data_IF_850731681431
#
_entry.id   IF_850731681431
#
_cell.length_a   1.000
_cell.length_b   1.000
_cell.length_c   1.000
_cell.angle_alpha   90.00
_cell.angle_beta   90.00
_cell.angle_gamma   90.00
#
_symmetry.space_group_name_H-M   'P 1'
#
loop_
_entity.id
_entity.type
_entity.pdbx_description
1 polymer ?
#
# COMPACT_ATOMS: atom_id res chain seq x y z
N UNK A 1 24.39 9.49 6.75
CA UNK A 1 25.20 8.47 7.27
C UNK A 1 24.30 7.49 7.61
N UNK A 2 22.87 7.44 8.26
CA UNK A 2 22.15 6.30 8.27
C UNK A 2 22.21 5.61 6.88
N UNK A 3 21.89 6.20 5.72
CA UNK A 3 22.11 5.36 4.83
C UNK A 3 23.07 4.72 4.07
N UNK A 4 24.23 5.31 4.60
CA UNK A 4 25.31 4.61 4.31
C UNK A 4 25.93 3.63 5.30
N UNK A 5 25.30 3.09 6.33
CA UNK A 5 25.51 2.51 7.66
C UNK A 5 24.35 1.46 6.82
N UNK A 6 23.81 1.34 6.11
CA UNK A 6 22.17 0.04 6.25
C UNK A 6 22.49 -0.39 4.68
N UNK A 7 23.39 0.43 3.51
CA UNK A 7 23.65 0.46 2.41
C UNK A 7 25.00 0.70 2.23
N UNK A 8 25.83 0.10 2.36
CA UNK A 8 27.60 0.67 2.89
C UNK A 8 28.04 0.24 1.10
N UNK A 9 28.24 1.79 0.59
CA UNK A 9 28.59 2.14 -0.68
C UNK A 9 27.92 1.46 -2.07
N UNK A 10 26.89 2.48 -2.01
CA UNK A 10 26.43 1.79 -3.39
C UNK A 10 26.80 1.28 -4.79
N UNK A 11 27.46 0.19 -4.62
CA UNK A 11 28.12 -0.20 -5.79
C UNK A 11 27.00 -1.19 -6.88
N UNK A 12 27.02 -0.40 -7.89
CA UNK A 12 25.79 -0.79 -8.69
C UNK A 12 26.09 -2.24 -9.24
N UNK A 13 24.47 -3.25 -9.02
CA UNK A 13 24.82 -3.97 -8.95
C UNK A 13 24.39 -4.25 -10.97
N UNK A 14 24.39 -5.54 -11.56
CA UNK A 14 24.19 -6.05 -12.15
C UNK A 14 22.64 -6.52 -12.59
N UNK A 15 21.75 -6.74 -13.63
CA UNK A 15 20.28 -6.96 -13.31
C UNK A 15 20.34 -8.36 -12.58
N UNK A 16 21.33 -8.73 -12.60
CA UNK A 16 20.50 -10.46 -12.11
C UNK A 16 20.90 -9.84 -10.43
N UNK A 17 21.96 -9.89 -10.02
CA UNK A 17 22.34 -9.28 -8.24
C UNK A 17 21.17 -8.38 -8.23
N UNK A 18 20.60 -7.66 -8.69
CA UNK A 18 19.58 -6.63 -8.28
C UNK A 18 18.19 -7.32 -8.38
N UNK A 19 17.70 -8.79 -8.89
CA UNK A 19 16.97 -9.32 -9.42
C UNK A 19 17.06 -10.58 -7.90
N UNK A 20 17.91 -11.07 -7.35
CA UNK A 20 18.43 -11.63 -6.29
C UNK A 20 18.20 -10.92 -5.53
N UNK A 21 18.27 -10.12 -4.99
CA UNK A 21 18.49 -9.18 -3.81
C UNK A 21 17.24 -8.66 -3.76
N UNK A 22 16.64 -8.46 -4.55
CA UNK A 22 14.84 -8.30 -4.99
C UNK A 22 13.89 -9.66 -4.56
N UNK A 23 14.59 -10.59 -5.03
CA UNK A 23 13.75 -11.92 -4.59
C UNK A 23 13.98 -12.11 -3.04
N UNK A 24 15.22 -12.13 -3.11
CA UNK A 24 15.27 -12.21 -1.36
C UNK A 24 14.66 -11.28 -0.39
N UNK A 25 14.64 -10.10 -0.66
CA UNK A 25 14.27 -9.28 0.10
C UNK A 25 12.50 -10.12 0.16
N UNK A 26 11.61 -9.90 -0.59
CA UNK A 26 10.54 -10.20 -1.08
C UNK A 26 9.80 -11.62 -0.27
N UNK A 27 11.17 -12.26 -0.55
CA UNK A 27 10.78 -13.59 0.57
C UNK A 27 11.17 -13.67 1.76
N UNK A 28 12.16 -12.94 2.33
CA UNK A 28 11.96 -12.77 3.83
C UNK A 28 11.04 -11.82 4.19
N UNK A 29 10.15 -11.01 3.61
CA UNK A 29 9.30 -10.10 4.07
C UNK A 29 8.00 -11.03 3.82
N UNK A 30 7.71 -12.15 2.84
CA UNK A 30 7.02 -12.96 2.69
C UNK A 30 6.70 -14.05 4.17
N UNK A 31 7.94 -14.73 4.48
CA UNK A 31 8.10 -15.72 5.60
C UNK A 31 8.06 -14.99 6.80
N UNK A 32 8.56 -13.65 6.99
CA UNK A 32 8.04 -12.56 8.03
C UNK A 32 6.52 -12.65 8.69
N UNK A 33 5.82 -12.33 7.19
CA UNK A 33 4.76 -11.72 7.58
C UNK A 33 3.44 -12.82 7.49
N UNK A 34 3.92 -13.88 6.96
CA UNK A 34 3.23 -15.94 7.47
C UNK A 34 3.56 -15.96 8.45
N UNK A 35 4.66 -16.19 9.11
CA UNK A 35 5.20 -16.20 10.67
C UNK A 35 4.18 -15.25 11.82
N UNK A 36 4.47 -14.13 11.21
CA UNK A 36 3.62 -12.92 12.46
C UNK A 36 2.24 -13.33 12.22
N UNK A 37 0.83 -13.91 11.37
CA UNK A 37 0.04 -14.01 11.33
C UNK A 37 -0.16 -15.35 12.01
N UNK A 38 0.89 -16.49 11.93
CA UNK A 38 0.48 -17.88 12.41
C UNK A 38 0.69 -17.70 14.15
N UNK A 39 1.45 -16.64 14.35
CA UNK A 39 1.90 -16.75 16.01
C UNK A 39 1.52 -15.19 16.67
N UNK A 40 0.06 -15.01 16.38
CA UNK A 40 -0.16 -13.22 16.49
C UNK A 40 -1.30 -13.40 18.07
N UNK A 41 -1.61 -14.92 18.19
CA UNK A 41 -2.34 -15.36 19.47
C UNK A 41 -1.63 -14.56 20.81
N UNK A 42 -0.53 -15.54 20.22
CA UNK A 42 0.73 -14.80 21.40
C UNK A 42 1.59 -13.33 21.51
N UNK A 43 0.89 -12.66 20.61
CA UNK A 43 1.99 -11.44 20.65
C UNK A 43 0.96 -10.36 21.24
N UNK A 44 1.94 -9.32 21.94
CA UNK A 44 0.93 -8.01 22.49
C UNK A 44 0.22 -7.61 21.33
N UNK A 45 -0.81 -6.21 21.86
CA UNK A 45 -1.25 -5.86 20.94
C UNK A 45 -2.79 -6.96 20.27
N UNK A 46 -2.94 -7.41 20.59
CA UNK A 46 -4.24 -8.30 20.57
C UNK A 46 -5.66 -8.01 21.44
N UNK A 47 -6.23 -7.18 21.89
CA UNK A 47 -7.22 -6.68 22.63
C UNK A 47 -8.16 -7.80 22.37
N UNK A 48 -8.83 -7.78 20.76
CA UNK A 48 -9.89 -8.68 21.09
C UNK A 48 -9.07 -10.61 20.87
N UNK A 49 -7.97 -10.89 21.18
CA UNK A 49 -7.76 -11.84 21.39
C UNK A 49 -7.60 -13.48 20.29
N UNK A 50 -7.40 -12.57 19.28
CA UNK A 50 -7.52 -13.44 17.83
C UNK A 50 -6.38 -14.73 18.04
N UNK A 51 -6.42 -15.32 17.91
CA UNK A 51 -6.04 -17.19 16.97
C UNK A 51 -4.96 -16.48 16.01
N UNK A 52 -3.96 -17.85 15.92
CA UNK A 52 -3.19 -17.79 14.90
C UNK A 52 -4.35 -17.86 13.51
N UNK A 53 -3.76 -16.98 12.33
CA UNK A 53 -4.68 -17.12 11.06
C UNK A 53 -4.24 -19.00 10.40
N UNK A 54 -4.97 -19.02 9.84
CA UNK A 54 -5.16 -20.62 9.31
C UNK A 54 -3.73 -20.48 8.56
N UNK A 55 -3.19 -21.84 8.26
CA UNK A 55 -1.88 -21.65 6.94
C UNK A 55 -2.10 -21.19 5.57
N UNK A 56 -3.41 -21.46 5.47
CA UNK A 56 -3.47 -21.10 3.78
C UNK A 56 -4.18 -19.36 3.95
N UNK A 57 -4.72 -19.34 4.55
CA UNK A 57 -5.21 -18.02 4.23
C UNK A 57 -3.82 -17.03 4.62
N UNK A 58 -2.90 -17.22 5.83
CA UNK A 58 -1.78 -16.64 6.37
C UNK A 58 -0.74 -16.82 5.33
N UNK A 59 -0.85 -17.79 4.09
CA UNK A 59 0.19 -17.46 3.14
C UNK A 59 -0.54 -16.84 1.84
N UNK A 60 -1.66 -16.85 1.72
CA UNK A 60 -2.58 -15.97 0.94
C UNK A 60 -1.98 -15.00 0.97
N UNK A 61 -2.35 -14.50 2.26
CA UNK A 61 -2.00 -13.08 2.53
C UNK A 61 -1.00 -12.39 2.48
N UNK A 62 -0.27 -13.23 3.09
CA UNK A 62 1.81 -12.63 2.72
C UNK A 62 1.96 -12.45 1.58
N UNK A 63 1.51 -13.49 0.55
CA UNK A 63 1.92 -13.41 -0.65
C UNK A 63 0.83 -11.98 -1.44
N UNK A 64 0.04 -12.00 -1.31
CA UNK A 64 -0.73 -10.79 -2.07
C UNK A 64 -0.23 -9.21 -1.58
N UNK A 65 0.19 -9.39 0.17
CA UNK A 65 0.87 -7.84 0.48
C UNK A 65 2.31 -7.92 -0.02
N UNK A 66 3.15 -9.22 0.29
CA UNK A 66 4.51 -8.89 -0.73
C UNK A 66 4.08 -8.13 -2.38
N UNK A 67 3.44 -9.06 -3.10
CA UNK A 67 2.83 -8.54 -4.45
C UNK A 67 2.54 -7.24 -4.73
N UNK A 68 2.21 -6.52 -3.70
CA UNK A 68 1.53 -5.02 -3.59
C UNK A 68 -0.06 -5.26 -4.31
N UNK A 69 -0.48 -6.51 -4.13
CA UNK A 69 -1.58 -6.62 -4.41
C UNK A 69 -2.59 -6.69 -3.77
N UNK A 70 -2.91 -6.97 -2.45
CA UNK A 70 -3.36 -6.76 -1.23
C UNK A 70 -4.97 -6.98 -1.19
N UNK A 71 -4.92 -7.80 -1.96
CA UNK A 71 -6.26 -8.48 -1.81
C UNK A 71 -6.17 -9.37 -0.91
N UNK A 72 -7.51 -9.19 -0.24
CA UNK A 72 -7.81 -10.13 1.27
C UNK A 72 -9.42 -10.87 1.03
N UNK A 73 -9.44 -11.91 1.52
CA UNK A 73 -10.36 -13.39 1.45
C UNK A 73 -10.64 -13.11 3.16
N UNK A 74 -10.25 -12.39 4.10
CA UNK A 74 -10.64 -12.05 5.20
C UNK A 74 -11.29 -10.59 5.80
N UNK A 75 -11.94 -10.30 6.77
CA UNK A 75 -12.26 -9.34 7.30
C UNK A 75 -11.03 -9.06 8.54
N UNK A 76 -10.33 -7.96 8.25
CA UNK A 76 -8.72 -7.25 8.53
C UNK A 76 -9.05 -7.45 10.22
N UNK A 77 -10.63 -6.30 10.12
CA UNK A 77 -11.14 -6.21 11.45
C UNK A 77 -11.67 -7.09 12.58
N UNK A 78 -11.77 -8.31 11.79
CA UNK A 78 -11.89 -9.42 12.59
C UNK A 78 -11.50 -10.82 12.74
N UNK A 79 -10.11 -10.81 12.53
CA UNK A 79 -9.14 -11.46 11.90
C UNK A 79 -7.77 -11.17 12.57
N UNK A 80 -7.28 -9.85 12.25
CA UNK A 80 -5.78 -9.43 12.77
C UNK A 80 -5.58 -8.39 13.76
N UNK A 81 -4.71 -8.95 14.52
CA UNK A 81 -4.22 -8.32 15.90
C UNK A 81 -4.20 -6.70 15.32
N UNK A 82 -4.10 -5.48 15.92
CA UNK A 82 -3.03 -4.71 15.73
C UNK A 82 -1.72 -4.43 15.62
N UNK A 83 -0.95 -5.54 16.28
CA UNK A 83 0.86 -5.72 15.79
C UNK A 83 0.57 -6.69 14.58
N UNK A 84 -0.45 -7.13 14.21
CA UNK A 84 -0.44 -7.73 12.69
C UNK A 84 -0.71 -6.86 11.76
N UNK A 85 -1.92 -6.00 11.83
CA UNK A 85 -2.09 -4.80 10.84
C UNK A 85 -0.59 -3.45 10.61
N UNK A 86 0.19 -3.28 12.23
CA UNK A 86 1.11 -2.15 11.75
C UNK A 86 2.25 -2.79 11.76
N UNK A 87 2.94 -3.70 12.12
CA UNK A 87 4.05 -4.69 11.82
C UNK A 87 4.08 -5.18 10.85
N UNK A 88 3.11 -6.12 10.68
CA UNK A 88 3.11 -6.66 9.18
C UNK A 88 2.39 -6.39 7.85
N UNK A 89 1.17 -5.80 8.13
CA UNK A 89 0.51 -5.13 6.72
C UNK A 89 1.25 -3.96 6.39
N UNK A 90 1.04 -2.97 7.65
CA UNK A 90 1.54 -1.90 7.56
C UNK A 90 3.00 -1.67 6.83
N UNK A 91 4.12 -2.12 7.69
CA UNK A 91 4.96 -2.10 7.10
C UNK A 91 5.36 -2.97 5.72
N UNK A 92 4.69 -4.04 5.39
CA UNK A 92 4.27 -4.58 4.00
C UNK A 92 3.98 -3.70 2.92
N UNK A 93 2.81 -3.03 3.33
CA UNK A 93 2.60 -1.98 2.62
C UNK A 93 3.94 -0.96 1.81
N UNK A 94 4.90 -0.50 3.02
CA UNK A 94 5.90 0.31 2.91
C UNK A 94 6.71 -0.37 1.93
N UNK A 95 7.30 -1.78 1.73
CA UNK A 95 7.93 -2.54 1.66
C UNK A 95 7.89 -2.45 -0.19
N UNK A 96 6.58 -3.03 -0.10
CA UNK A 96 5.77 -4.03 -1.73
C UNK A 96 5.78 -2.86 -2.46
N UNK A 97 5.45 -1.51 -1.71
CA UNK A 97 5.80 0.16 -2.78
C UNK A 97 6.69 0.40 -3.30
N UNK A 98 7.79 0.26 -2.43
CA UNK A 98 9.03 0.92 -1.91
C UNK A 98 9.56 -0.03 -3.12
N UNK A 99 9.76 -1.35 -3.04
CA UNK A 99 9.63 -2.51 -3.99
C UNK A 99 9.69 -2.18 -5.36
N UNK A 100 8.15 -1.96 -5.85
CA UNK A 100 7.47 -1.37 -7.02
C UNK A 100 8.25 -0.32 -8.03
N UNK A 101 8.49 1.04 -6.51
CA UNK A 101 9.25 1.93 -7.31
C UNK A 101 10.19 1.98 -7.64
N UNK A 102 11.27 1.04 -6.95
CA UNK A 102 12.77 0.89 -7.45
C UNK A 102 13.01 0.17 -8.30
N UNK A 103 12.03 -1.29 -8.80
CA UNK A 103 11.88 -1.93 -10.17
C UNK A 103 11.64 -0.79 -11.37
N UNK A 104 10.37 0.10 -11.22
CA UNK A 104 10.71 1.23 -12.15
C UNK A 104 11.94 2.33 -11.93
N UNK A 105 12.46 2.39 -11.29
CA UNK A 105 13.76 3.23 -11.37
C UNK A 105 14.80 2.43 -12.46
N UNK A 106 15.17 0.85 -11.78
CA UNK A 106 16.07 0.27 -12.48
C UNK A 106 15.50 0.02 -13.86
N UNK A 107 14.22 0.09 -14.47
CA UNK A 107 13.57 -0.10 -15.75
C UNK A 107 14.32 1.42 -16.28
N UNK A 108 13.87 2.50 -15.60
CA UNK A 108 14.46 3.47 -16.35
C UNK A 108 15.78 4.15 -16.85
N UNK A 109 16.76 3.09 -15.46
CA UNK A 109 17.98 3.26 -15.72
C UNK A 109 18.69 2.70 -17.04
N UNK A 110 17.75 1.37 -17.26
CA UNK A 110 17.85 0.40 -18.40
C UNK A 110 17.47 1.23 -19.67
N UNK A 111 16.92 1.67 -19.59
CA UNK A 111 16.82 3.01 -21.34
C UNK A 111 17.04 4.17 -21.50
N UNK A 112 17.79 4.74 -19.55
CA UNK A 112 18.49 6.24 -20.45
C UNK A 112 19.97 6.35 -19.80
N UNK A 113 20.69 5.06 -20.20
CA UNK A 113 21.99 4.27 -19.67
C UNK A 113 22.46 3.78 -21.01
N UNK A 114 23.22 4.45 -21.99
CA UNK A 114 24.11 3.69 -23.18
C UNK A 114 25.12 2.56 -22.44
N UNK A 115 25.12 1.59 -23.34
CA UNK A 115 26.19 0.26 -22.82
C UNK A 115 26.49 0.51 -21.08
N UNK A 116 25.88 0.49 -20.35
CA UNK A 116 25.79 -0.02 -19.22
C UNK A 116 25.68 -1.42 -18.24
N UNK A 117 26.38 -1.92 -17.94
CA UNK A 117 26.12 -3.26 -17.68
C UNK A 117 25.51 -3.59 -15.87
N UNK A 118 25.33 -2.37 -15.28
CA UNK A 118 24.75 -1.95 -14.35
C UNK A 118 23.88 -0.88 -14.44
N UNK A 119 22.31 -1.69 -13.54
CA UNK A 119 20.91 -1.04 -12.92
C UNK A 119 20.65 -0.32 -11.72
N UNK A 120 21.36 -0.22 -11.03
CA UNK A 120 21.35 0.50 -9.52
C UNK A 120 21.67 -0.31 -8.68
N UNK A 121 21.34 -0.11 -7.60
CA UNK A 121 21.32 -1.27 -6.25
C UNK A 121 20.15 -1.35 -5.46
N UNK A 122 19.73 -2.42 -5.70
CA UNK A 122 18.05 -2.81 -4.92
C UNK A 122 17.54 -2.16 -3.50
N UNK A 123 18.97 -2.59 -2.58
CA UNK A 123 18.60 -2.22 -1.36
C UNK A 123 18.87 -0.89 -1.09
N UNK A 124 19.57 0.14 -1.73
CA UNK A 124 19.87 1.63 -1.53
C UNK A 124 18.56 2.55 -2.25
N UNK A 125 18.20 1.63 -3.57
CA UNK A 125 16.68 2.48 -3.47
C UNK A 125 15.56 2.25 -3.07
N UNK A 126 15.38 1.54 -2.40
CA UNK A 126 14.01 0.76 -1.06
C UNK A 126 13.83 1.46 -0.01
N UNK A 127 15.59 2.00 0.48
CA UNK A 127 15.93 2.64 1.83
C UNK A 127 15.67 4.27 0.99
N UNK A 128 15.81 4.77 0.21
CA UNK A 128 15.64 6.12 -0.02
C UNK A 128 14.31 6.21 -0.22
N UNK A 129 13.68 5.44 -1.20
CA UNK A 129 11.72 5.41 -1.59
C UNK A 129 11.77 5.83 -0.16
N UNK A 130 11.83 4.29 0.68
CA UNK A 130 10.73 4.44 1.63
C UNK A 130 11.13 5.67 2.71
N UNK A 131 12.09 5.96 3.14
CA UNK A 131 12.36 6.92 4.12
C UNK A 131 12.63 8.40 3.51
N UNK A 132 12.70 8.68 2.35
CA UNK A 132 12.38 10.30 1.88
C UNK A 132 11.44 10.16 0.75
N UNK A 133 10.92 9.63 0.82
CA UNK A 133 9.16 9.27 -0.41
C UNK A 133 8.00 8.99 0.67
N UNK A 134 8.32 7.72 0.72
CA UNK A 134 6.74 7.44 1.12
C UNK A 134 6.42 7.51 2.58
N UNK A 135 7.67 7.66 3.65
CA UNK A 135 7.43 7.57 4.79
C UNK A 135 6.99 9.35 5.08
N UNK A 136 7.76 10.30 4.94
CA UNK A 136 6.97 11.90 4.69
C UNK A 136 5.50 11.88 4.19
N UNK A 137 5.39 11.58 3.31
CA UNK A 137 4.22 11.73 2.18
C UNK A 137 3.01 10.47 3.29
N UNK A 138 3.24 9.69 3.50
CA UNK A 138 2.53 8.58 4.81
C UNK A 138 2.12 9.85 6.20
N UNK A 139 3.33 10.01 6.47
CA UNK A 139 2.90 10.14 8.08
C UNK A 139 2.07 11.98 7.25
N UNK A 140 2.34 12.66 6.66
CA UNK A 140 1.54 14.07 6.63
C UNK A 140 -0.03 13.56 6.51
N UNK A 141 0.15 12.53 5.28
CA UNK A 141 -1.14 12.15 4.75
C UNK A 141 -1.91 11.41 5.75
N UNK A 142 -1.29 10.54 6.83
CA UNK A 142 -1.97 10.12 7.57
C UNK A 142 -2.35 11.16 9.01
N UNK A 143 -2.02 12.25 9.48
CA UNK A 143 -2.25 13.41 10.09
C UNK A 143 -3.42 13.87 9.73
N UNK A 144 -3.52 14.44 7.91
CA UNK A 144 -4.83 14.81 7.61
C UNK A 144 -5.88 13.89 7.79
N UNK A 145 -5.76 12.39 7.45
CA UNK A 145 -6.54 11.20 7.96
C UNK A 145 -7.11 11.32 9.43
N UNK A 146 -6.62 11.69 10.13
CA UNK A 146 -6.68 11.88 11.84
C UNK A 146 -7.21 13.34 12.13
N UNK A 147 -7.10 14.17 11.07
CA UNK A 147 -7.85 15.23 11.26
C UNK A 147 -9.43 15.63 10.74
N UNK A 148 -9.06 14.58 9.81
CA UNK A 148 -10.93 14.34 9.51
C UNK A 148 -11.52 13.10 10.22
N UNK A 149 -11.15 12.70 11.28
CA UNK A 149 -11.84 11.97 11.80
C UNK A 149 -11.60 10.33 11.78
N UNK A 150 -10.60 9.81 10.88
CA UNK A 150 -10.23 8.46 10.64
C UNK A 150 -9.54 8.25 12.24
N UNK A 151 -9.93 6.38 12.38
CA UNK A 151 -9.88 6.57 13.94
C UNK A 151 -8.05 6.01 13.63
N UNK A 152 -7.14 6.12 14.86
CA UNK A 152 -6.31 6.29 15.31
C UNK A 152 -5.88 5.52 16.59
N UNK A 153 -5.89 4.71 17.58
CA UNK A 153 -5.59 4.40 18.66
C UNK A 153 -5.21 2.98 18.65
N UNK A 154 -5.07 2.49 20.03
CA UNK A 154 -5.07 0.92 20.58
C UNK A 154 -5.72 0.48 21.10
N UNK A 155 -6.97 0.83 21.49
CA UNK A 155 -8.14 0.73 22.42
C UNK A 155 -8.96 -0.60 21.82
N UNK A 156 -9.15 -1.00 22.87
CA UNK A 156 -10.38 -2.06 22.51
C UNK A 156 -11.95 -2.19 21.94
N UNK A 157 -11.71 -2.98 21.27
CA UNK A 157 -13.59 -2.63 20.62
C UNK A 157 -14.53 -1.91 21.23
N UNK A 158 -15.69 -1.14 20.66
CA UNK A 158 -16.12 -0.90 21.70
C UNK A 158 -17.82 -1.48 20.93
N UNK A 159 -18.25 -1.78 22.66
CA UNK A 159 -19.25 -2.93 22.40
C UNK A 159 -20.99 -1.48 22.61
N UNK A 160 -21.48 -1.08 21.66
CA UNK A 160 -22.43 -0.33 21.45
C UNK A 160 -24.04 -1.31 21.16
N UNK A 161 -25.23 -0.77 22.21
CA UNK A 161 -26.42 -0.96 21.66
C UNK A 161 -27.00 -0.28 20.48
N UNK A 162 -27.64 -0.77 19.79
CA UNK A 162 -28.38 -0.26 18.39
C UNK A 162 -29.73 0.43 19.05
N UNK A 163 -30.00 0.81 18.37
CA UNK A 163 -31.99 1.48 18.45
C UNK A 163 -32.54 0.46 18.48
N UNK A 164 -32.86 -0.78 17.85
CA UNK A 164 -32.97 -1.46 17.61
C UNK A 164 -32.97 -2.86 18.96
N UNK A 165 -31.86 -2.05 19.89
CA UNK A 165 -31.64 -3.22 21.10
C UNK A 165 -30.80 -4.53 20.78
N UNK A 166 -30.05 -4.46 19.76
CA UNK A 166 -29.16 -5.65 19.22
C UNK A 166 -27.85 -4.87 19.98
N UNK A 167 -26.73 -5.89 20.19
CA UNK A 167 -25.58 -5.43 20.78
C UNK A 167 -24.37 -5.42 19.15
N UNK A 168 -23.87 -4.06 19.32
CA UNK A 168 -22.71 -3.83 17.91
C UNK A 168 -21.28 -3.85 18.50
N UNK A 169 -20.35 -4.46 17.79
CA UNK A 169 -19.06 -4.30 17.85
C UNK A 169 -18.71 -3.35 17.03
N UNK A 170 -17.51 -1.94 17.52
CA UNK A 170 -17.47 -1.30 16.78
C UNK A 170 -15.91 -1.63 16.84
N UNK A 171 -15.29 -1.22 16.21
CA UNK A 171 -13.81 -1.87 15.54
C UNK A 171 -12.87 -0.85 15.53
N UNK A 172 -11.94 -0.44 16.73
CA UNK A 172 -10.89 0.39 17.08
C UNK A 172 -9.28 -0.11 15.86
N UNK A 173 -8.54 1.04 16.19
CA UNK A 173 -7.34 0.88 15.74
C UNK A 173 -6.32 1.17 15.01
N UNK A 174 -5.31 1.45 14.67
CA UNK A 174 -4.29 2.24 13.73
C UNK A 174 -4.94 2.58 12.36
N UNK A 175 -5.83 2.41 12.19
CA UNK A 175 -6.40 2.62 10.46
C UNK A 175 -5.87 3.68 10.10
N UNK A 176 -5.61 5.22 10.18
CA UNK A 176 -5.40 6.19 9.61
C UNK A 176 -3.76 5.95 9.26
N UNK A 177 -2.51 5.38 9.41
CA UNK A 177 -1.63 5.28 9.44
C UNK A 177 -1.36 4.40 8.38
N UNK A 178 -2.27 2.89 8.49
CA UNK A 178 -2.46 1.82 7.32
C UNK A 178 -3.09 2.68 6.12
N UNK A 179 -4.31 3.15 6.63
CA UNK A 179 -5.01 4.08 5.17
C UNK A 179 -4.03 4.73 4.67
N UNK A 180 -3.03 5.52 5.16
CA UNK A 180 -2.39 6.18 4.34
C UNK A 180 -1.26 6.06 3.66
N UNK A 181 -0.71 4.46 3.93
CA UNK A 181 0.52 3.86 3.07
C UNK A 181 -0.41 3.28 2.26
N UNK A 182 -1.61 2.67 2.49
CA UNK A 182 -2.50 1.95 1.15
C UNK A 182 -2.70 2.93 0.40
N UNK A 183 -2.88 3.97 0.62
CA UNK A 183 -3.13 4.52 -0.84
C UNK A 183 -1.87 5.16 -0.85
N UNK A 184 -1.06 5.68 -0.72
CA UNK A 184 -0.60 6.58 -1.34
C UNK A 184 0.72 5.39 -2.42
N UNK A 185 1.33 4.13 -1.46
CA UNK A 185 1.64 2.88 -2.04
C UNK A 185 0.79 2.06 -3.27
N UNK A 186 -0.38 2.53 -3.49
CA UNK A 186 -1.15 1.86 -4.08
C UNK A 186 -1.24 0.36 -4.17
N UNK A 187 -1.44 -0.02 -3.04
CA UNK A 187 -1.47 -1.19 -2.30
C UNK A 187 -3.14 -2.11 -2.11
N UNK A 188 -4.21 -0.83 -2.00
CA UNK A 188 -5.42 -1.27 -2.36
C UNK A 188 -6.22 -2.13 -1.36
N UNK A 189 -5.25 -2.66 -0.23
CA UNK A 189 -5.96 -3.71 0.66
C UNK A 189 -6.08 -2.88 2.55
N UNK A 190 -6.76 -2.88 3.24
CA UNK A 190 -7.00 -2.19 4.46
C UNK A 190 -7.36 -2.69 5.87
N UNK A 191 -7.50 -2.08 6.59
CA UNK A 191 -7.81 -2.16 7.62
C UNK A 191 -8.98 -2.54 7.89
N UNK A 192 -10.37 -2.45 7.81
CA UNK A 192 -11.32 -3.27 7.22
C UNK A 192 -11.24 -3.78 5.75
N UNK A 193 -12.29 -4.71 5.68
CA UNK A 193 -12.52 -5.44 4.91
C UNK A 193 -13.02 -4.55 3.39
N UNK A 194 -13.80 -3.45 3.65
CA UNK A 194 -14.34 -2.94 2.64
C UNK A 194 -13.60 -2.13 1.58
N UNK A 195 -12.13 -1.87 1.73
CA UNK A 195 -10.93 -1.30 1.20
C UNK A 195 -11.43 -0.05 0.93
N UNK A 196 -11.25 1.02 1.80
CA UNK A 196 -11.65 2.69 1.99
C UNK A 196 -12.92 2.97 1.69
N UNK A 197 -14.48 1.92 1.45
CA UNK A 197 -15.55 2.33 1.27
C UNK A 197 -16.15 2.36 3.02
N UNK A 198 -15.38 1.87 4.31
CA UNK A 198 -15.27 1.83 5.06
C UNK A 198 -15.51 3.38 5.78
N UNK A 199 -16.78 3.74 6.97
CA UNK A 199 -17.06 5.24 7.16
C UNK A 199 -15.72 5.78 8.28
N UNK A 200 -14.86 4.79 8.91
CA UNK A 200 -14.13 4.65 9.68
C UNK A 200 -12.94 4.67 8.85
N UNK A 201 -12.40 4.37 7.90
CA UNK A 201 -11.32 4.52 6.59
C UNK A 201 -11.56 6.17 5.87
N UNK A 202 -13.08 6.44 5.39
CA UNK A 202 -13.12 7.46 4.72
C UNK A 202 -14.12 8.37 5.35
N UNK A 203 -14.40 8.96 6.07
CA UNK A 203 -15.50 9.25 6.87
C UNK A 203 -16.31 10.79 5.96
N UNK A 204 -14.94 11.08 5.30
CA UNK A 204 -16.15 12.63 4.57
C UNK A 204 -15.64 12.52 2.97
N UNK A 205 -16.35 13.45 2.09
CA UNK A 205 -16.42 13.69 0.85
C UNK A 205 -14.92 14.53 0.44
N UNK A 206 -14.03 15.36 1.29
CA UNK A 206 -12.35 15.34 1.24
C UNK A 206 -12.02 14.05 1.04
N UNK A 207 -11.99 13.27 2.00
CA UNK A 207 -11.36 12.44 2.40
C UNK A 207 -11.27 11.34 1.28
N UNK A 208 -12.41 10.99 0.95
CA UNK A 208 -12.76 10.17 -0.41
C UNK A 208 -12.06 11.03 -1.78
N UNK A 209 -12.16 12.43 -1.97
CA UNK A 209 -11.43 12.62 -3.17
C UNK A 209 -9.72 12.59 -3.00
N UNK A 210 -9.33 13.01 -2.10
CA UNK A 210 -8.01 12.97 -1.60
C UNK A 210 -7.61 11.66 -1.27
N UNK A 211 -8.27 10.27 -1.04
CA UNK A 211 -8.04 8.95 -1.08
C UNK A 211 -7.67 8.80 -2.85
N UNK A 212 -8.68 9.16 -3.74
CA UNK A 212 -8.65 8.92 -5.27
C UNK A 212 -7.19 10.13 -6.07
N UNK A 213 -7.14 10.69 -4.99
CA UNK A 213 -5.88 11.82 -5.37
C UNK A 213 -4.63 10.98 -5.09
N UNK A 214 -4.70 10.41 -4.05
CA UNK A 214 -3.53 9.86 -3.39
C UNK A 214 -2.95 8.66 -3.93
N UNK A 215 -3.69 8.00 -4.54
CA UNK A 215 -3.49 6.79 -5.60
C UNK A 215 -2.46 7.19 -6.80
N UNK A 216 -2.87 8.26 -7.20
CA UNK A 216 -2.23 8.84 -8.67
C UNK A 216 -0.87 9.20 -8.07
N UNK A 217 -0.57 9.69 -7.36
CA UNK A 217 0.41 10.85 -6.96
C UNK A 217 1.40 10.30 -6.94
N UNK A 218 2.10 9.19 -6.99
CA UNK A 218 3.42 8.47 -7.39
C UNK A 218 3.55 8.05 -8.38
N UNK A 219 2.32 7.32 -9.12
CA UNK A 219 2.15 6.70 -10.68
C UNK A 219 2.66 7.81 -11.54
N UNK A 220 1.70 8.85 -11.23
CA UNK A 220 2.03 10.61 -12.14
C UNK A 220 3.27 10.64 -11.49
N UNK A 221 3.54 10.98 -10.67
CA UNK A 221 5.10 11.42 -10.22
C UNK A 221 6.84 10.36 -10.89
N UNK A 222 5.94 9.16 -11.35
CA UNK A 222 7.02 8.29 -11.86
C UNK A 222 7.17 8.78 -13.33
N UNK A 223 5.92 8.79 -14.11
CA UNK A 223 5.88 9.30 -15.65
C UNK A 223 7.34 10.79 -15.81
N UNK A 224 6.53 11.49 -15.19
CA UNK A 224 7.78 12.69 -14.96
C UNK A 224 9.64 12.41 -14.47
N UNK A 225 9.36 11.43 -13.35
CA UNK A 225 10.60 10.83 -13.52
C UNK A 225 11.13 10.59 -14.88
N UNK A 226 10.64 9.25 -15.58
CA UNK A 226 11.17 9.15 -16.24
C UNK A 226 11.93 9.96 -17.74
N UNK A 227 11.00 11.05 -17.65
CA UNK A 227 11.14 11.74 -18.62
C UNK A 227 12.59 12.37 -18.59
N UNK A 228 12.86 13.42 -17.26
CA UNK A 228 14.38 13.35 -16.44
C UNK A 228 14.89 12.43 -16.70
N UNK A 229 14.94 11.29 -16.62
CA UNK A 229 15.97 10.20 -16.34
C UNK A 229 16.82 9.92 -17.97
N UNK A 230 15.97 10.02 -18.84
CA UNK A 230 16.09 9.95 -20.58
C UNK A 230 16.35 10.81 -20.96
N UNK A 231 16.33 12.23 -20.34
CA UNK A 231 17.16 13.70 -20.84
C UNK A 231 16.08 14.52 -21.53
N UNK A 232 14.79 13.75 -22.32
CA UNK A 232 13.78 14.24 -22.79
C UNK A 232 12.36 14.19 -22.10
N UNK A 233 11.74 15.27 -21.68
CA UNK A 233 10.95 15.80 -20.68
C UNK A 233 9.25 15.49 -21.48
N UNK A 234 9.29 15.48 -22.40
CA UNK A 234 8.84 15.09 -23.24
C UNK A 234 7.70 14.00 -23.17
N UNK A 235 8.43 12.88 -23.98
CA UNK A 235 8.71 11.46 -22.91
C UNK A 235 7.42 11.59 -22.02
N UNK A 236 8.22 11.82 -21.13
CA UNK A 236 7.31 11.83 -19.84
C UNK A 236 6.00 12.12 -19.64
N UNK A 237 5.62 13.22 -20.39
CA UNK A 237 4.60 13.86 -20.55
C UNK A 237 3.54 12.90 -21.81
N UNK A 238 4.21 12.16 -22.65
CA UNK A 238 3.69 11.44 -23.28
C UNK A 238 2.83 10.26 -22.55
N UNK A 239 3.91 9.90 -21.80
CA UNK A 239 3.61 8.46 -21.35
C UNK A 239 1.91 8.53 -20.17
N UNK A 240 2.45 10.11 -19.66
CA UNK A 240 1.20 10.46 -18.66
C UNK A 240 -0.22 10.90 -19.16
N UNK A 241 -0.37 10.71 -20.79
CA UNK A 241 -1.40 11.52 -21.57
C UNK A 241 -1.67 10.23 -22.42
N UNK A 242 -1.22 9.36 -22.68
CA UNK A 242 -1.50 7.80 -22.82
C UNK A 242 -2.34 7.40 -21.46
N UNK A 243 -1.62 7.25 -20.44
CA UNK A 243 -2.29 6.70 -19.25
C UNK A 243 -3.63 7.05 -18.91
N UNK A 244 -3.05 8.50 -18.88
CA UNK A 244 -4.32 9.32 -18.16
C UNK A 244 -5.99 9.05 -19.49
N UNK A 245 -5.77 8.81 -20.91
CA UNK A 245 -6.66 8.63 -22.11
C UNK A 245 -7.10 7.40 -21.10
N UNK A 246 -6.59 6.20 -21.24
CA UNK A 246 -6.86 5.07 -20.60
C UNK A 246 -7.91 5.09 -19.73
N UNK A 247 -7.08 6.06 -18.53
CA UNK A 247 -7.94 5.81 -17.16
C UNK A 247 -9.46 6.29 -17.36
N UNK A 248 -9.39 7.46 -18.12
CA UNK A 248 -10.95 8.55 -18.66
C UNK A 248 -11.23 7.54 -19.54
N UNK A 249 -11.21 6.84 -20.60
CA UNK A 249 -12.10 5.88 -21.12
C UNK A 249 -12.40 4.55 -20.09
N UNK A 250 -11.72 4.15 -19.13
CA UNK A 250 -12.15 2.76 -18.48
C UNK A 250 -12.96 3.41 -17.74
N UNK A 251 -12.83 4.53 -17.19
CA UNK A 251 -13.40 5.41 -15.93
C UNK A 251 -15.38 5.87 -16.48
N UNK A 252 -14.88 6.08 -17.91
CA UNK A 252 -16.61 6.07 -18.68
C UNK A 252 -17.31 5.02 -19.00
N UNK A 253 -16.56 4.41 -19.40
CA UNK A 253 -17.18 2.50 -19.47
C UNK A 253 -17.74 2.46 -18.18
N UNK A 254 -16.98 2.22 -17.15
CA UNK A 254 -17.16 1.78 -15.62
C UNK A 254 -18.69 2.64 -14.82
N UNK A 255 -18.44 4.07 -15.33
CA UNK A 255 -19.58 4.69 -14.77
C UNK A 255 -21.08 4.83 -15.37
N UNK A 256 -20.39 4.78 -17.01
CA UNK A 256 -21.72 4.52 -17.10
C UNK A 256 -22.77 2.80 -17.18
N UNK A 257 -21.80 1.93 -17.10
CA UNK A 257 -22.44 0.75 -16.76
C UNK A 257 -23.09 0.65 -15.58
N UNK A 258 -22.80 0.73 -14.53
CA UNK A 258 -22.86 1.75 -13.30
C UNK A 258 -24.29 2.68 -12.83
N UNK A 259 -24.12 3.34 -13.89
CA UNK A 259 -25.15 4.43 -13.58
C UNK A 259 -26.62 3.45 -14.35
N UNK A 260 -26.35 3.00 -15.11
CA UNK A 260 -27.49 2.19 -16.70
C UNK A 260 -28.25 0.79 -15.34
N UNK A 261 -27.36 0.27 -14.57
CA UNK A 261 -27.79 -0.63 -13.38
C UNK A 261 -28.45 -0.20 -12.90
N UNK A 262 -27.96 0.92 -11.97
CA UNK A 262 -29.55 1.84 -10.88
C UNK A 262 -30.38 2.21 -11.75
N UNK A 263 -30.26 2.45 -12.39
CA UNK A 263 -31.52 3.11 -13.37
C UNK A 263 -32.97 1.45 -13.93
N UNK A 264 -32.28 0.68 -13.97
CA UNK A 264 -32.84 -0.31 -14.16
C UNK A 264 -33.78 -1.19 -13.11
N UNK A 265 -32.70 -1.21 -12.22
CA UNK A 265 -33.50 -1.61 -10.96
C UNK A 265 -34.60 -0.77 -10.22
N UNK A 266 -35.24 0.35 -10.84
CA UNK A 266 -36.07 1.76 -10.05
C UNK A 266 -37.26 1.29 -11.16
N UNK A 267 -37.28 0.21 -11.96
CA UNK A 267 -38.74 0.00 -12.55
C UNK A 267 -39.11 -1.46 -12.18
#
# INVERSE_FOLDING_TARGET
RLISVLAPSGREESWQRYAVSLLTFNTLGLIFLYVLQRIQGWLPLNPQGFEGVAPDQAFNTAVSFVTNTNWQSYGGEMTMSYLTQMLGMGVQNFLSAATGIAVAFALMRGFSRHESSTIGCFAHDVIRITLWVLLPMCLTYALFLVSQGVIQNMSDYLTVTTLAGDSQSIAMGPVASQEAVKLLGTNGGGFFNVNSAHPFENPTPLTNFLEALAIFAIPTGLTYAFGRMVGHQREGWMLWQVMGALFVLAFTAVSYTHLRAHETCAD
#
